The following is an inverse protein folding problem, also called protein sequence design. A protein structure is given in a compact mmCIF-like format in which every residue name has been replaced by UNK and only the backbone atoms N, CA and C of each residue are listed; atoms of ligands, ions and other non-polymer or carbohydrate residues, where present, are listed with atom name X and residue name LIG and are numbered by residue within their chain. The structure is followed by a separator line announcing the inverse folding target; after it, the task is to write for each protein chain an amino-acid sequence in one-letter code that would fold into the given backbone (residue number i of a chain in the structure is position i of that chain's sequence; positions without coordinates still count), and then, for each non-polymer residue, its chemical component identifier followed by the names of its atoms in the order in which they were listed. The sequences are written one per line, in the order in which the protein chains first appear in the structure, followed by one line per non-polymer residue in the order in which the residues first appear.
data_IF_621592369302
#
_entry.id   IF_621592369302
#
_cell.length_a   1.000
_cell.length_b   1.000
_cell.length_c   1.000
_cell.angle_alpha   90.00
_cell.angle_beta   90.00
_cell.angle_gamma   90.00
#
_symmetry.space_group_name_H-M   'P 1'
#
loop_
_entity.id
_entity.type
_entity.pdbx_description
1 polymer ?
#
# COMPACT_ATOMS: atom_id res chain seq x y z
N UNK A 1 5.91 -5.61 20.21
CA UNK A 1 4.27 -5.03 19.66
C UNK A 1 3.60 -4.79 18.80
N UNK A 2 4.65 -4.64 17.45
CA UNK A 2 4.69 -4.89 15.90
C UNK A 2 4.06 -6.34 15.59
N UNK A 3 4.76 -7.54 16.06
CA UNK A 3 4.58 -8.73 16.02
C UNK A 3 3.16 -8.98 16.52
N UNK A 4 2.72 -8.33 17.53
CA UNK A 4 0.83 -8.47 17.52
C UNK A 4 0.39 -7.66 16.70
N UNK A 5 0.43 -6.50 16.45
CA UNK A 5 0.15 -5.89 15.44
C UNK A 5 -0.33 -6.92 13.96
N UNK A 6 1.09 -7.30 13.23
CA UNK A 6 1.27 -8.14 12.18
C UNK A 6 0.08 -9.38 12.42
N UNK A 7 0.05 -9.64 13.53
CA UNK A 7 -1.21 -11.01 13.61
C UNK A 7 -1.99 -11.06 13.74
N UNK A 8 -2.53 -9.62 14.23
CA UNK A 8 -4.30 -9.01 14.58
C UNK A 8 -4.94 -8.81 12.81
N UNK A 9 -3.67 -7.77 12.06
CA UNK A 9 -3.91 -7.68 11.05
C UNK A 9 -4.35 -8.90 10.10
N UNK A 10 -3.25 -9.80 9.85
CA UNK A 10 -2.88 -10.57 8.61
C UNK A 10 -3.65 -12.14 8.70
N UNK A 11 -3.89 -12.77 10.14
CA UNK A 11 -4.10 -13.74 10.60
C UNK A 11 -3.75 -15.00 10.03
N UNK A 12 -2.40 -14.83 10.42
CA UNK A 12 -1.62 -15.92 9.54
C UNK A 12 -0.33 -16.80 10.69
N UNK A 13 -0.50 -17.90 11.09
CA UNK A 13 -0.03 -18.87 12.20
C UNK A 13 1.40 -19.44 10.69
N UNK A 14 2.28 -18.69 10.39
CA UNK A 14 3.60 -19.54 9.68
C UNK A 14 4.27 -20.85 10.08
N UNK A 15 4.28 -22.03 10.14
CA UNK A 15 4.36 -23.45 10.62
C UNK A 15 5.95 -23.21 10.74
N UNK A 16 6.56 -22.95 11.95
CA UNK A 16 8.29 -22.82 11.53
C UNK A 16 8.97 -24.09 11.45
N UNK A 17 9.50 -24.03 10.47
CA UNK A 17 10.23 -25.46 9.87
C UNK A 17 11.74 -25.50 10.78
N UNK A 18 11.87 -26.43 11.30
CA UNK A 18 13.25 -27.01 12.26
C UNK A 18 14.16 -27.66 11.44
N UNK A 19 15.49 -27.22 11.51
CA UNK A 19 16.84 -27.08 10.83
C UNK A 19 17.61 -27.72 11.85
N UNK A 20 17.87 -29.01 11.58
CA UNK A 20 18.24 -30.00 12.32
C UNK A 20 19.92 -29.78 12.57
N UNK A 21 20.49 -29.50 13.01
CA UNK A 21 22.06 -29.54 13.09
C UNK A 21 22.50 -31.21 14.02
N UNK A 22 23.38 -31.83 13.58
CA UNK A 22 23.83 -33.49 14.46
C UNK A 22 24.85 -32.48 14.89
N UNK A 23 25.62 -32.91 16.46
CA UNK A 23 26.70 -33.93 16.56
C UNK A 23 26.65 -34.32 17.71
N UNK A 24 27.10 -35.20 17.85
CA UNK A 24 27.10 -36.49 18.86
C UNK A 24 28.18 -36.05 20.42
N UNK A 25 27.89 -36.77 21.52
CA UNK A 25 28.84 -37.42 22.28
C UNK A 25 28.32 -38.32 23.08
N UNK A 26 28.16 -39.26 23.34
CA UNK A 26 27.26 -40.21 24.62
C UNK A 26 27.88 -40.03 25.64
N UNK A 27 27.43 -39.79 26.94
CA UNK A 27 27.67 -41.07 28.54
C UNK A 27 26.30 -40.97 28.78
N UNK A 28 26.16 -42.06 29.28
CA UNK A 28 24.96 -42.88 30.36
C UNK A 28 24.54 -42.21 31.46
N UNK A 29 23.78 -42.86 31.83
CA UNK A 29 23.02 -43.34 33.09
C UNK A 29 21.57 -42.63 33.99
N UNK A 30 20.84 -43.25 34.25
CA UNK A 30 20.02 -43.68 35.35
C UNK A 30 18.53 -42.89 35.14
N UNK A 31 17.21 -43.37 35.46
CA UNK A 31 16.04 -43.50 35.26
C UNK A 31 15.53 -42.55 36.44
N UNK A 32 14.51 -41.29 36.40
CA UNK A 32 13.38 -41.18 36.96
C UNK A 32 12.25 -41.26 36.58
N UNK A 33 11.28 -41.95 36.56
CA UNK A 33 9.86 -41.83 36.02
C UNK A 33 9.22 -40.49 36.70
N UNK A 34 8.94 -39.35 36.10
CA UNK A 34 7.94 -38.77 36.90
C UNK A 34 7.11 -38.26 35.41
N UNK A 35 5.58 -38.77 36.11
CA UNK A 35 4.29 -38.62 35.41
C UNK A 35 4.03 -36.69 35.31
N UNK A 36 4.66 -36.16 34.21
CA UNK A 36 4.09 -34.88 33.97
C UNK A 36 2.48 -34.99 33.39
N UNK A 37 1.36 -35.06 34.42
CA UNK A 37 0.22 -34.64 33.39
C UNK A 37 -0.04 -33.52 32.78
N UNK A 38 0.09 -33.46 31.64
CA UNK A 38 -0.06 -32.31 30.69
C UNK A 38 -1.65 -32.04 30.95
N UNK A 39 -2.09 -30.41 31.09
CA UNK A 39 -3.08 -30.42 31.35
C UNK A 39 -3.21 -29.72 30.05
N UNK A 40 -4.40 -30.55 29.48
CA UNK A 40 -4.94 -30.07 28.26
C UNK A 40 -6.02 -28.67 28.15
N UNK A 41 -4.97 -27.65 28.25
CA UNK A 41 -5.68 -26.38 28.18
C UNK A 41 -6.83 -26.15 26.78
N UNK A 42 -8.19 -26.33 26.91
CA UNK A 42 -9.14 -26.27 25.65
C UNK A 42 -8.74 -24.99 24.60
N UNK A 43 -8.45 -25.60 23.65
CA UNK A 43 -8.15 -24.38 22.76
C UNK A 43 -9.66 -23.72 22.25
N UNK A 44 -9.61 -22.60 22.72
CA UNK A 44 -10.87 -21.80 22.21
C UNK A 44 -10.61 -21.73 20.29
N UNK A 45 -11.76 -22.47 20.03
CA UNK A 45 -11.99 -22.23 18.30
C UNK A 45 -12.06 -21.04 17.84
N UNK A 46 -10.66 -20.85 17.37
CA UNK A 46 -10.84 -19.24 16.31
C UNK A 46 -12.31 -18.87 15.91
N UNK A 47 -12.46 -17.95 15.87
CA UNK A 47 -13.64 -17.29 15.25
C UNK A 47 -13.71 -17.26 13.87
N UNK A 48 -14.05 -17.89 13.49
CA UNK A 48 -14.25 -17.40 11.56
C UNK A 48 -13.74 -16.59 11.22
N UNK A 49 -12.94 -16.49 10.39
CA UNK A 49 -12.34 -14.87 9.76
C UNK A 49 -13.72 -13.90 9.33
N UNK A 50 -14.24 -12.79 10.04
CA UNK A 50 -15.29 -12.55 9.56
C UNK A 50 -15.21 -11.91 8.02
N UNK A 51 -15.52 -11.96 6.99
CA UNK A 51 -15.54 -11.57 5.85
C UNK A 51 -15.80 -9.85 6.01
N UNK A 52 -14.81 -9.01 5.71
CA UNK A 52 -14.82 -7.52 6.04
C UNK A 52 -15.44 -7.08 4.01
N UNK A 53 -15.94 -5.90 4.20
CA UNK A 53 -16.27 -5.69 3.38
C UNK A 53 -14.94 -4.52 2.79
N UNK A 54 -14.00 -5.05 1.34
CA UNK A 54 -12.61 -4.15 0.88
C UNK A 54 -13.27 -2.97 0.87
N UNK A 55 -14.43 -2.30 1.05
CA UNK A 55 -14.66 -0.91 0.27
C UNK A 55 -14.63 0.03 1.82
N UNK A 56 -14.53 -0.77 3.05
CA UNK A 56 -14.67 -0.05 3.95
C UNK A 56 -13.21 -0.16 4.37
N UNK A 57 -12.69 0.70 5.12
CA UNK A 57 -11.12 1.14 5.62
C UNK A 57 -11.24 0.50 7.17
N UNK A 58 -10.44 0.27 7.68
CA UNK A 58 -9.75 -0.05 8.71
C UNK A 58 -8.92 0.80 8.88
N UNK A 59 -9.99 1.88 10.38
CA UNK A 59 -8.92 2.74 10.82
C UNK A 59 -8.42 2.30 12.03
N UNK A 60 -7.11 2.84 11.98
CA UNK A 60 -6.33 2.27 13.40
C UNK A 60 -5.91 3.79 13.76
N UNK A 61 -6.00 3.92 15.28
CA UNK A 61 -5.35 5.43 16.21
C UNK A 61 -4.26 5.02 16.07
N UNK A 62 -3.64 6.31 16.51
CA UNK A 62 -1.95 6.82 16.76
C UNK A 62 -1.75 5.56 18.16
N UNK A 63 -3.08 5.47 19.14
CA UNK A 63 -2.23 4.36 20.31
C UNK A 63 -2.05 2.82 19.16
N UNK A 64 -2.48 2.49 18.53
CA UNK A 64 -2.32 1.48 17.97
C UNK A 64 -1.15 1.41 16.89
N UNK A 65 -1.34 1.95 15.86
CA UNK A 65 -0.16 1.76 15.04
C UNK A 65 1.14 2.45 15.71
N UNK A 66 1.74 3.43 16.44
CA UNK A 66 2.39 3.91 17.18
C UNK A 66 3.62 4.51 15.97
N UNK A 67 3.16 5.42 15.07
CA UNK A 67 4.07 5.76 14.21
C UNK A 67 4.43 7.04 14.70
N UNK A 68 6.04 6.82 14.80
CA UNK A 68 6.59 8.21 15.37
C UNK A 68 6.41 9.05 14.20
N UNK A 69 5.71 10.70 14.36
CA UNK A 69 5.29 11.79 12.99
C UNK A 69 7.45 12.32 13.10
N UNK A 70 7.99 12.00 13.98
CA UNK A 70 9.64 12.62 13.86
C UNK A 70 10.41 12.00 12.21
N UNK A 71 10.16 10.83 12.12
CA UNK A 71 10.11 10.09 11.47
C UNK A 71 10.21 10.53 10.01
N UNK A 72 8.83 11.39 10.10
CA UNK A 72 8.36 11.79 8.69
C UNK A 72 8.95 12.82 7.89
N UNK A 73 9.22 12.65 6.47
CA UNK A 73 9.42 13.69 5.92
C UNK A 73 8.68 15.28 6.31
N UNK A 74 9.41 16.48 6.66
CA UNK A 74 8.45 17.92 6.02
C UNK A 74 8.00 18.02 5.49
N UNK A 75 8.65 17.66 4.33
CA UNK A 75 7.87 17.80 2.73
C UNK A 75 6.97 17.03 2.60
N UNK A 76 6.57 15.89 3.06
CA UNK A 76 5.73 14.85 2.41
C UNK A 76 4.61 15.67 3.69
N UNK A 77 4.70 16.04 4.48
CA UNK A 77 3.71 16.63 5.61
C UNK A 77 3.33 18.30 5.02
N UNK A 78 4.43 19.03 4.15
CA UNK A 78 3.86 20.19 3.67
C UNK A 78 3.00 19.59 2.01
N UNK A 79 3.07 18.43 1.54
CA UNK A 79 2.35 18.01 0.70
C UNK A 79 1.14 17.63 0.93
N UNK A 80 0.79 16.57 1.97
CA UNK A 80 -0.08 16.32 2.65
C UNK A 80 -1.39 17.19 3.05
N UNK A 81 -0.40 18.51 3.97
CA UNK A 81 -1.15 19.83 4.58
C UNK A 81 -2.11 20.69 3.43
N UNK A 82 -0.57 20.81 2.36
CA UNK A 82 -1.72 21.79 1.17
C UNK A 82 -2.39 21.42 0.39
N UNK A 83 -2.50 19.82 0.22
CA UNK A 83 -3.83 18.95 -0.62
C UNK A 83 -5.27 19.40 0.60
N UNK A 84 -4.80 19.15 1.64
CA UNK A 84 -5.58 18.83 2.74
C UNK A 84 -6.50 20.34 2.76
N UNK A 85 -5.64 21.13 2.78
CA UNK A 85 -6.12 22.90 3.21
C UNK A 85 -6.91 23.18 1.96
N UNK A 86 -6.47 22.48 0.58
CA UNK A 86 -7.56 22.98 -0.74
C UNK A 86 -8.67 22.17 -0.82
N UNK A 87 -9.15 21.65 0.21
CA UNK A 87 -9.97 20.70 0.04
C UNK A 87 -10.20 19.03 -0.12
N UNK A 88 -8.92 18.18 -0.44
CA UNK A 88 -8.60 17.12 -1.10
C UNK A 88 -8.27 16.48 0.19
N UNK A 89 -8.71 14.84 -0.45
CA UNK A 89 -7.88 14.25 0.85
C UNK A 89 -6.61 13.44 0.19
N UNK A 90 -5.73 13.76 1.46
CA UNK A 90 -4.15 13.29 0.75
C UNK A 90 -3.79 12.73 1.96
N UNK A 91 -2.79 11.34 1.61
CA UNK A 91 -2.21 10.54 3.06
C UNK A 91 -0.89 10.63 2.36
N UNK A 92 -0.19 10.31 3.08
CA UNK A 92 0.99 9.50 3.29
C UNK A 92 1.05 7.69 2.72
N UNK A 93 1.58 7.19 1.70
CA UNK A 93 1.05 5.54 1.27
C UNK A 93 2.32 4.60 0.98
N UNK A 94 1.88 3.65 0.83
CA UNK A 94 3.26 2.32 0.80
C UNK A 94 4.41 2.16 1.39
N UNK A 95 5.16 1.76 1.03
CA UNK A 95 6.61 1.80 1.92
C UNK A 95 6.81 2.41 2.86
N UNK A 96 6.88 4.08 2.89
CA UNK A 96 6.67 4.76 3.84
C UNK A 96 6.00 4.38 4.86
N UNK A 97 5.20 4.47 4.49
CA UNK A 97 4.10 3.08 5.94
C UNK A 97 4.64 2.31 6.75
N UNK A 98 5.20 1.84 5.95
CA UNK A 98 5.19 0.37 6.24
C UNK A 98 6.77 0.66 7.30
N UNK A 99 7.45 1.14 6.59
CA UNK A 99 9.09 1.44 7.30
C UNK A 99 8.26 2.23 8.69
N UNK A 100 7.57 3.03 8.63
CA UNK A 100 7.44 3.58 9.63
C UNK A 100 6.88 2.51 10.73
N UNK A 101 5.53 2.48 10.40
CA UNK A 101 5.02 1.03 11.67
C UNK A 101 6.18 0.34 12.16
N UNK A 102 7.49 -0.30 11.81
CA UNK A 102 8.42 -0.60 12.04
C UNK A 102 9.42 0.29 12.84
N UNK A 103 9.34 0.88 12.80
CA UNK A 103 10.01 2.14 13.50
C UNK A 103 11.66 2.91 12.86
N UNK A 104 11.31 2.52 11.26
CA UNK A 104 12.34 2.58 10.62
C UNK A 104 12.19 4.13 9.80
N UNK A 105 13.26 4.85 9.49
CA UNK A 105 12.90 6.21 9.04
C UNK A 105 13.19 5.78 7.54
N UNK A 106 11.79 5.81 6.63
CA UNK A 106 11.96 6.23 5.42
C UNK A 106 12.89 6.67 4.54
N UNK A 107 12.94 6.44 3.25
CA UNK A 107 14.05 7.00 2.11
C UNK A 107 13.43 7.77 1.34
N UNK A 108 12.07 7.20 0.75
CA UNK A 108 11.10 8.16 0.06
C UNK A 108 10.27 7.91 0.48
N UNK A 109 9.28 9.08 0.40
CA UNK A 109 7.61 9.71 0.66
C UNK A 109 6.78 9.31 -0.74
N UNK A 110 5.65 8.82 -0.45
CA UNK A 110 4.87 8.89 -1.44
C UNK A 110 3.83 9.33 -0.91
N UNK A 111 2.87 9.84 -1.51
CA UNK A 111 1.37 10.94 -1.46
C UNK A 111 0.59 10.25 -2.40
N UNK A 112 -0.76 10.03 -1.98
CA UNK A 112 -1.69 9.49 -2.84
C UNK A 112 -2.86 10.49 -2.14
N UNK A 113 -4.05 10.96 -3.09
CA UNK A 113 -5.03 12.16 -3.66
C UNK A 113 -5.96 11.63 -4.06
N UNK A 114 -7.20 11.90 -3.97
CA UNK A 114 -7.97 12.54 -5.38
C UNK A 114 -8.10 13.73 -5.94
N UNK A 115 -7.39 14.98 -6.01
CA UNK A 115 -6.97 15.45 -6.75
C UNK A 115 -6.19 15.68 -8.02
N UNK A 116 -6.54 15.47 -9.09
CA UNK A 116 -6.16 15.39 -10.40
C UNK A 116 -4.41 15.68 -10.03
N UNK A 117 -3.79 14.88 -11.41
CA UNK A 117 -2.02 15.75 -11.58
C UNK A 117 -2.42 17.22 -11.98
N UNK A 118 -3.05 18.01 -12.39
CA UNK A 118 -3.15 19.38 -12.95
C UNK A 118 -3.58 20.44 -11.77
N UNK A 119 -4.45 19.67 -10.72
CA UNK A 119 -4.88 20.33 -9.17
C UNK A 119 -3.69 20.16 -8.63
N UNK A 120 -2.84 19.14 -8.65
CA UNK A 120 -1.65 19.12 -7.40
C UNK A 120 -0.28 19.89 -8.08
N UNK A 121 -0.72 19.95 -9.47
CA UNK A 121 0.76 21.13 -10.20
C UNK A 121 0.18 22.70 -10.03
N UNK A 122 -0.95 23.25 -9.90
CA UNK A 122 -1.46 24.03 -9.65
C UNK A 122 -1.12 24.56 -8.03
N UNK A 123 -1.13 23.62 -7.06
CA UNK A 123 -1.28 23.72 -5.67
C UNK A 123 0.33 24.40 -5.09
N UNK A 124 1.53 23.22 -6.32
CA UNK A 124 2.73 23.65 -5.44
C UNK A 124 3.73 24.51 -6.93
N UNK A 125 4.41 25.22 -6.69
CA UNK A 125 5.05 25.98 -7.66
C UNK A 125 6.06 25.27 -8.37
N UNK A 126 6.71 24.47 -7.41
CA UNK A 126 7.86 23.21 -8.10
C UNK A 126 6.78 21.69 -8.53
N UNK A 127 5.97 21.76 -9.00
CA UNK A 127 4.90 20.53 -8.93
C UNK A 127 5.60 20.50 -10.72
N UNK A 128 6.11 18.92 -10.87
CA UNK A 128 5.74 18.75 -12.47
C UNK A 128 5.39 17.12 -12.60
N UNK A 129 4.37 17.06 -13.82
CA UNK A 129 3.40 16.05 -14.16
C UNK A 129 4.68 15.06 -14.78
N UNK A 130 4.82 13.76 -14.26
CA UNK A 130 5.76 12.81 -15.11
C UNK A 130 4.86 11.66 -15.59
N UNK A 131 5.28 10.98 -16.85
CA UNK A 131 4.76 9.84 -17.51
C UNK A 131 3.59 10.32 -18.23
N UNK A 132 3.41 9.44 -19.22
CA UNK A 132 2.17 9.58 -20.23
C UNK A 132 1.20 8.56 -19.96
N UNK A 133 1.82 7.45 -19.60
CA UNK A 133 0.87 6.18 -19.13
C UNK A 133 0.41 6.55 -18.14
N UNK A 134 1.12 6.81 -16.78
CA UNK A 134 0.71 6.58 -15.56
C UNK A 134 0.95 8.22 -15.15
N UNK A 135 0.54 8.87 -14.99
CA UNK A 135 0.75 10.28 -14.43
C UNK A 135 0.88 10.28 -12.76
N UNK A 136 1.92 10.47 -12.76
CA UNK A 136 2.10 10.98 -11.10
C UNK A 136 2.82 12.62 -11.39
N UNK A 137 2.57 13.06 -10.18
CA UNK A 137 3.24 14.64 -9.99
C UNK A 137 4.55 14.57 -9.34
N UNK A 138 6.00 14.79 -9.53
CA UNK A 138 6.89 15.59 -8.55
C UNK A 138 7.18 16.75 -7.93
N UNK A 139 6.46 16.85 -6.62
CA UNK A 139 6.49 17.84 -5.72
C UNK A 139 8.31 18.48 -5.65
N UNK A 140 8.62 19.07 -5.96
CA UNK A 140 10.27 18.73 -5.64
C UNK A 140 10.11 20.34 -4.56
N UNK A 141 11.37 19.85 -3.35
CA UNK A 141 11.84 20.91 -2.31
C UNK A 141 13.22 20.53 -2.26
N UNK A 142 14.25 20.82 -2.76
CA UNK A 142 15.59 21.01 -2.94
C UNK A 142 15.78 20.07 -3.75
N UNK A 143 16.43 19.14 -2.94
CA UNK A 143 16.58 17.70 -3.45
C UNK A 143 16.07 16.36 -3.15
N UNK A 144 14.69 16.77 -2.27
CA UNK A 144 13.79 16.30 -2.36
C UNK A 144 13.15 16.11 -3.27
N UNK A 145 12.47 14.82 -3.33
CA UNK A 145 11.33 14.61 -4.47
C UNK A 145 9.70 14.31 -3.63
N UNK A 146 8.73 14.46 -3.89
CA UNK A 146 7.85 14.04 -3.40
C UNK A 146 6.91 13.21 -4.54
N UNK A 147 6.86 12.29 -4.60
CA UNK A 147 6.26 11.61 -5.35
C UNK A 147 4.67 11.35 -4.95
N UNK A 148 3.75 12.02 -5.96
CA UNK A 148 2.27 12.40 -5.78
C UNK A 148 1.30 11.99 -6.97
N UNK A 149 0.63 11.12 -6.45
CA UNK A 149 -0.36 10.29 -7.45
C UNK A 149 -1.71 10.55 -7.20
N UNK A 150 -2.99 10.40 -7.87
CA UNK A 150 -3.87 10.85 -7.90
C UNK A 150 -4.17 9.00 -7.59
N UNK A 151 -5.90 8.91 -6.32
CA UNK A 151 -6.43 7.72 -7.00
C UNK A 151 -6.77 7.18 -7.51
N UNK A 152 -6.60 5.85 -8.16
CA UNK A 152 -7.02 5.10 -9.57
C UNK A 152 -8.05 4.51 -9.25
N UNK A 153 -8.90 4.32 -9.99
CA UNK A 153 -9.96 3.30 -10.27
C UNK A 153 -9.55 1.70 -10.19
N UNK A 154 -10.15 0.78 -10.12
CA UNK A 154 -10.07 -0.49 -10.61
C UNK A 154 -10.72 -0.79 -12.03
N UNK A 155 -9.39 -0.35 -12.88
CA UNK A 155 -10.31 -0.81 -14.33
C UNK A 155 -10.54 -2.12 -14.71
N UNK A 156 -11.81 -2.74 -14.46
CA UNK A 156 -12.03 -4.03 -15.27
C UNK A 156 -11.69 -3.98 -16.48
N UNK A 157 -11.13 -5.39 -16.78
CA UNK A 157 -10.70 -5.13 -18.54
C UNK A 157 -12.06 -4.86 -19.09
N UNK A 158 -11.81 -3.91 -19.97
CA UNK A 158 -13.45 -3.97 -20.80
C UNK A 158 -13.47 -5.33 -21.54
N UNK A 159 -14.46 -5.70 -21.77
CA UNK A 159 -14.81 -7.27 -22.28
C UNK A 159 -14.09 -6.81 -23.55
N UNK A 160 -13.40 -7.63 -24.40
CA UNK A 160 -12.54 -7.39 -25.71
C UNK A 160 -13.69 -7.40 -26.36
N UNK A 161 -13.25 -5.84 -27.05
CA UNK A 161 -13.96 -5.36 -28.38
C UNK A 161 -14.49 -6.77 -29.19
N UNK A 162 -16.30 -6.05 -29.71
CA UNK A 162 -16.58 -7.02 -30.18
C UNK A 162 -15.38 -7.49 -31.90
N UNK A 163 -14.70 -8.57 -32.12
CA UNK A 163 -13.71 -8.45 -33.30
C UNK A 163 -14.06 -8.04 -34.86
N UNK A 164 -13.82 -6.47 -34.76
CA UNK A 164 -14.26 -6.24 -36.40
C UNK A 164 -13.45 -4.97 -36.41
N UNK A 165 -12.52 -4.55 -35.65
CA UNK A 165 -11.78 -3.30 -36.08
C UNK A 165 -10.52 -3.46 -36.19
N UNK A 166 -9.84 -3.40 -37.69
CA UNK A 166 -7.98 -3.56 -37.86
C UNK A 166 -7.36 -2.67 -36.88
N UNK A 167 -6.61 -3.36 -36.17
CA UNK A 167 -5.73 -2.73 -35.12
C UNK A 167 -5.22 -1.13 -35.87
N UNK A 168 -5.91 0.03 -35.10
CA UNK A 168 -5.70 1.24 -35.74
C UNK A 168 -4.54 2.04 -34.44
N UNK A 169 -3.48 2.24 -35.36
CA UNK A 169 -2.57 2.70 -35.11
C UNK A 169 -2.80 4.38 -34.52
N UNK A 170 -3.24 4.54 -33.41
CA UNK A 170 -3.49 6.15 -32.94
C UNK A 170 -2.64 7.15 -33.04
N UNK A 171 -2.79 8.34 -33.51
CA UNK A 171 -2.07 8.90 -33.71
C UNK A 171 -1.66 10.21 -32.53
N UNK A 172 -0.32 10.23 -32.34
CA UNK A 172 0.23 10.66 -30.76
C UNK A 172 -0.97 11.67 -30.47
N UNK A 173 -1.36 12.58 -30.85
CA UNK A 173 -2.25 13.73 -30.55
C UNK A 173 -3.61 12.68 -30.10
N UNK A 174 -3.91 12.00 -30.18
CA UNK A 174 -5.27 10.70 -30.34
C UNK A 174 -4.98 10.31 -29.06
N UNK A 175 -4.08 9.78 -28.82
CA UNK A 175 -3.75 9.10 -27.29
C UNK A 175 -3.44 9.83 -26.20
N UNK A 176 -3.26 11.18 -26.46
CA UNK A 176 -3.00 12.10 -25.28
C UNK A 176 -4.12 12.43 -24.99
N UNK A 177 -5.15 12.42 -25.81
CA UNK A 177 -7.01 12.73 -25.81
C UNK A 177 -7.69 11.89 -24.49
N UNK A 178 -7.23 10.54 -24.79
CA UNK A 178 -7.40 9.29 -23.82
C UNK A 178 -7.21 9.57 -22.44
N UNK A 179 -8.06 9.17 -21.29
CA UNK A 179 -7.80 8.70 -20.13
C UNK A 179 -7.39 7.19 -20.07
N UNK A 180 -7.97 6.73 -20.56
CA UNK A 180 -7.60 5.33 -20.85
C UNK A 180 -7.45 4.72 -22.24
N UNK A 181 -6.26 3.78 -22.54
CA UNK A 181 -6.03 3.39 -23.70
C UNK A 181 -5.45 1.72 -23.76
N UNK A 182 -5.94 0.66 -24.93
CA UNK A 182 -5.37 -0.22 -24.69
C UNK A 182 -5.34 -0.61 -26.28
N UNK A 183 -3.88 -1.10 -26.17
CA UNK A 183 -3.52 -1.71 -27.62
C UNK A 183 -4.78 -3.43 -28.21
N UNK A 184 -4.35 -3.70 -29.71
CA UNK A 184 -4.93 -4.42 -30.18
C UNK A 184 -4.42 -6.11 -29.15
N UNK A 185 -3.08 -5.68 -28.45
CA UNK A 185 -2.58 -7.54 -27.53
C UNK A 185 -3.08 -7.05 -26.12
N UNK A 186 -3.80 -6.18 -25.81
CA UNK A 186 -4.33 -5.74 -24.87
C UNK A 186 -3.39 -5.69 -23.21
N UNK A 187 -2.36 -4.53 -24.08
CA UNK A 187 -1.47 -4.15 -23.37
C UNK A 187 -1.90 -2.68 -23.27
N UNK A 188 -1.95 -2.33 -21.88
CA UNK A 188 -2.21 -1.14 -21.47
C UNK A 188 -1.61 0.06 -21.80
N UNK A 189 -2.11 1.11 -22.52
CA UNK A 189 -1.42 2.36 -23.54
C UNK A 189 -0.97 3.25 -22.36
N UNK A 190 -2.27 3.88 -21.98
CA UNK A 190 -2.97 4.42 -20.66
C UNK A 190 -4.09 4.50 -19.97
N UNK A 191 -3.68 4.61 -18.14
CA UNK A 191 -4.54 4.08 -17.26
C UNK A 191 -4.60 5.41 -16.36
N UNK A 192 -5.16 6.64 -16.55
CA UNK A 192 -5.20 7.96 -15.81
C UNK A 192 -6.68 7.48 -15.95
N UNK A 193 -7.11 6.51 -15.10
CA UNK A 193 -8.65 6.77 -14.64
C UNK A 193 -8.71 6.97 -13.44
N UNK A 194 -9.57 7.83 -12.79
CA UNK A 194 -9.29 8.22 -11.22
C UNK A 194 -10.16 7.59 -10.32
N UNK A 195 -10.22 7.44 -9.57
CA UNK A 195 -10.97 6.54 -8.65
C UNK A 195 -11.21 6.72 -6.94
N UNK A 196 -11.55 5.76 -6.37
CA UNK A 196 -11.58 5.97 -4.68
C UNK A 196 -10.31 5.66 -4.21
N UNK A 197 -10.32 5.93 -3.11
CA UNK A 197 -8.90 5.41 -2.02
C UNK A 197 -8.62 3.72 -1.66
N UNK A 198 -10.29 3.20 -1.38
CA UNK A 198 -10.38 1.86 -1.51
C UNK A 198 -10.05 0.82 -2.68
N UNK A 199 -10.03 1.33 -3.75
CA UNK A 199 -9.80 1.08 -5.32
C UNK A 199 -8.56 1.22 -5.34
N UNK A 200 -7.76 2.24 -5.50
CA UNK A 200 -6.19 2.39 -4.83
C UNK A 200 -5.72 1.49 -4.22
N UNK A 201 -6.29 1.37 -3.33
CA UNK A 201 -5.91 0.59 -2.53
C UNK A 201 -5.69 -1.23 -2.89
N UNK A 202 -6.65 -1.10 -3.27
CA UNK A 202 -6.96 -3.03 -4.12
C UNK A 202 -6.49 -3.25 -4.89
N UNK A 203 -6.22 -2.40 -5.79
CA UNK A 203 -5.33 -2.82 -7.16
C UNK A 203 -3.86 -2.36 -7.18
N UNK A 204 -3.59 -2.36 -5.50
CA UNK A 204 -1.79 -2.31 -4.90
C UNK A 204 -1.64 -4.11 -5.07
N UNK A 205 -0.15 -4.28 -5.28
CA UNK A 205 0.48 -5.53 -5.66
C UNK A 205 0.39 -6.30 -3.92
N UNK A 206 0.76 -5.54 -3.39
CA UNK A 206 0.51 -6.21 -1.89
C UNK A 206 0.35 -5.57 -0.80
N UNK A 207 -0.66 -5.94 0.02
CA UNK A 207 -1.19 -5.05 1.02
C UNK A 207 -0.27 -4.55 1.81
N UNK A 208 0.60 -4.88 2.40
CA UNK A 208 1.54 -4.15 3.17
C UNK A 208 2.12 -3.05 2.47
N UNK A 209 1.53 -2.55 1.21
CA UNK A 209 1.84 -1.49 0.29
C UNK A 209 1.00 -0.71 0.18
N UNK A 210 -0.55 -1.81 0.71
CA UNK A 210 -1.34 -0.48 0.67
C UNK A 210 -2.36 0.08 1.59
N UNK A 211 -1.03 0.56 2.38
CA UNK A 211 -1.38 1.36 4.03
C UNK A 211 -1.47 2.52 3.38
N UNK A 212 -2.21 3.53 3.98
CA UNK A 212 -2.88 5.34 3.93
C UNK A 212 -2.78 5.71 5.20
N UNK A 213 -1.46 6.57 5.60
CA UNK A 213 -1.81 6.96 6.90
C UNK A 213 -1.86 8.87 6.80
N UNK A 214 -2.92 9.21 7.23
CA UNK A 214 -3.10 10.48 7.64
C UNK A 214 -2.46 11.05 8.51
N UNK A 215 -1.29 12.31 8.17
CA UNK A 215 -0.98 12.60 9.37
C UNK A 215 -1.67 13.71 10.17
N UNK A 216 -2.54 14.10 9.77
CA UNK A 216 -3.50 15.07 10.24
C UNK A 216 -4.49 14.55 11.23
N UNK A 217 -5.13 13.50 11.02
CA UNK A 217 -6.06 12.82 11.93
C UNK A 217 -5.42 11.91 12.83
N UNK A 218 -4.30 11.36 12.39
CA UNK A 218 -3.37 10.46 12.90
C UNK A 218 -3.64 8.92 13.32
#
# INVERSE_FOLDING_TARGET
VIKKLIRKLFGQESAESQESASNDTATAQAETKSARKTVRVPRKKAAAPVKRDPSVPVILSSEIHGIDQSLISKNAMRVTDGLQQAGHRAFIVGGAVRDLLLGVAPKDFDVATDATPDEVQRLFRRARIIGRRFQIVHVQFGQEIIETSTFRALVDTPPPAPAAEPPRRYRRGELDMRTHAVDASGRVLRDNVWGEQHEDATRRDFTINAMYYDPATQ
#
